data_IF_638178093452
#
_entry.id   IF_638178093452
#
_cell.length_a   1.000
_cell.length_b   1.000
_cell.length_c   1.000
_cell.angle_alpha   90.00
_cell.angle_beta   90.00
_cell.angle_gamma   90.00
#
_symmetry.space_group_name_H-M   'P 1'
#
loop_
_entity.id
_entity.type
_entity.pdbx_description
1 polymer ?
#
# COMPACT_ATOMS: atom_id res chain seq x y z
N UNK A 1 -3.72 14.53 -28.59
CA UNK A 1 -2.90 15.02 -27.86
C UNK A 1 -1.93 15.79 -27.28
N UNK A 2 -2.60 16.85 -26.96
CA UNK A 2 -2.57 17.66 -26.19
C UNK A 2 -3.07 17.88 -24.47
N UNK A 3 -4.39 17.66 -24.11
CA UNK A 3 -5.35 18.10 -23.30
C UNK A 3 -4.61 17.18 -22.09
N UNK A 4 -4.29 15.54 -22.31
CA UNK A 4 -3.59 14.85 -21.45
C UNK A 4 -2.46 15.31 -20.55
N UNK A 5 -1.48 16.05 -21.82
CA UNK A 5 0.20 16.44 -21.45
C UNK A 5 -0.12 17.88 -20.68
N UNK A 6 -1.08 18.84 -20.94
CA UNK A 6 -1.72 20.04 -19.86
C UNK A 6 -2.06 19.32 -18.47
N UNK A 7 -3.18 18.50 -18.37
CA UNK A 7 -3.33 18.01 -17.24
C UNK A 7 -2.50 17.44 -16.59
N UNK A 8 -1.34 16.61 -16.88
CA UNK A 8 -0.27 16.05 -16.54
C UNK A 8 0.94 17.02 -16.08
N UNK A 9 1.15 18.54 -16.49
CA UNK A 9 1.72 19.37 -16.42
C UNK A 9 0.94 20.43 -15.14
N UNK A 10 -0.16 19.95 -14.79
CA UNK A 10 -0.59 20.99 -13.90
C UNK A 10 -1.05 20.20 -12.58
N UNK A 11 -0.04 20.68 -11.71
CA UNK A 11 0.16 20.15 -10.34
C UNK A 11 -1.26 20.13 -9.35
N UNK A 12 -2.25 20.73 -9.44
CA UNK A 12 -3.69 20.96 -9.08
C UNK A 12 -4.82 19.60 -9.78
N UNK A 13 -4.35 18.90 -10.58
CA UNK A 13 -5.20 18.17 -11.69
C UNK A 13 -5.58 16.75 -10.93
N UNK A 14 -6.10 16.12 -11.09
CA UNK A 14 -6.38 14.81 -10.58
C UNK A 14 -5.58 13.66 -11.22
N UNK A 15 -5.07 13.88 -12.64
CA UNK A 15 -4.12 13.33 -13.44
C UNK A 15 -2.85 13.57 -13.05
N UNK A 16 -1.64 14.66 -12.88
CA UNK A 16 -0.92 14.85 -11.94
C UNK A 16 -1.30 13.92 -10.74
N UNK A 17 -1.77 14.28 -9.58
CA UNK A 17 -1.97 13.60 -8.70
C UNK A 17 -1.73 12.16 -8.62
N UNK A 18 -2.75 11.71 -9.49
CA UNK A 18 -2.80 9.98 -9.82
C UNK A 18 -1.23 9.88 -10.47
N UNK A 19 -1.04 10.40 -11.26
CA UNK A 19 -0.06 9.82 -12.19
C UNK A 19 2.03 9.81 -11.37
N UNK A 20 1.50 10.48 -10.38
CA UNK A 20 2.70 10.62 -9.38
C UNK A 20 2.49 9.79 -8.33
N UNK A 21 1.38 9.30 -7.75
CA UNK A 21 1.14 8.55 -6.68
C UNK A 21 1.27 7.25 -6.77
N UNK A 22 1.18 6.95 -8.52
CA UNK A 22 1.81 5.85 -9.17
C UNK A 22 2.68 5.52 -9.43
N UNK A 23 3.73 6.62 -10.21
CA UNK A 23 4.84 6.60 -10.59
C UNK A 23 5.83 6.28 -8.56
N UNK A 24 5.35 7.43 -7.87
CA UNK A 24 5.84 7.06 -6.40
C UNK A 24 5.99 5.14 -5.72
N UNK A 25 4.77 4.85 -6.07
CA UNK A 25 4.54 3.24 -5.64
C UNK A 25 5.41 2.58 -6.35
N UNK A 26 5.41 2.71 -7.79
CA UNK A 26 6.77 2.04 -8.40
C UNK A 26 8.18 2.08 -8.38
N UNK A 27 8.73 3.42 -7.75
CA UNK A 27 9.48 3.42 -6.83
C UNK A 27 9.67 2.53 -5.63
N UNK A 28 8.90 2.61 -4.67
CA UNK A 28 8.62 1.61 -3.56
C UNK A 28 8.57 0.18 -3.99
N UNK A 29 8.06 0.06 -4.91
CA UNK A 29 7.68 -1.34 -5.03
C UNK A 29 9.20 -1.96 -5.73
N UNK A 30 10.06 -0.92 -6.67
CA UNK A 30 11.29 -1.37 -7.17
C UNK A 30 12.15 -1.64 -5.91
N UNK A 31 11.99 -0.97 -4.73
CA UNK A 31 13.34 -0.82 -3.74
C UNK A 31 12.92 -2.27 -2.83
N UNK A 32 12.34 -2.36 -2.78
CA UNK A 32 11.75 -3.71 -1.71
C UNK A 32 11.82 -5.09 -2.86
N UNK A 33 12.70 -5.66 -2.16
CA UNK A 33 12.70 -7.08 -2.62
C UNK A 33 11.84 -8.23 -2.46
N UNK A 34 10.55 -8.29 -1.07
CA UNK A 34 9.26 -9.03 -1.31
C UNK A 34 8.71 -8.55 -2.38
N UNK A 35 8.46 -7.69 -3.48
CA UNK A 35 7.57 -7.41 -4.75
C UNK A 35 8.43 -8.23 -5.80
N UNK A 36 9.41 -8.54 -5.87
CA UNK A 36 9.92 -9.50 -6.57
C UNK A 36 8.82 -10.61 -7.28
N UNK A 37 8.78 -11.22 -8.36
CA UNK A 37 7.82 -12.13 -8.40
C UNK A 37 7.54 -13.60 -8.31
N UNK A 38 8.79 -13.36 -7.67
CA UNK A 38 8.63 -15.21 -7.28
C UNK A 38 9.07 -14.93 -5.83
N UNK A 39 8.86 -14.01 -5.13
CA UNK A 39 8.49 -13.86 -3.57
C UNK A 39 7.08 -14.66 -3.19
N UNK A 40 7.64 -15.24 -2.41
CA UNK A 40 6.15 -16.03 -1.70
C UNK A 40 4.86 -15.30 -1.84
N UNK A 41 3.74 -15.60 -1.69
CA UNK A 41 2.49 -14.70 -1.23
C UNK A 41 1.19 -15.80 -0.86
N UNK A 42 0.86 -15.00 0.47
CA UNK A 42 -0.28 -15.64 1.07
C UNK A 42 -1.90 -14.52 1.00
N UNK A 43 -2.73 -15.08 0.55
CA UNK A 43 -3.50 -14.02 0.65
C UNK A 43 -4.73 -14.29 1.36
N UNK A 44 -5.40 -13.53 2.78
CA UNK A 44 -6.27 -13.69 4.09
C UNK A 44 -7.16 -12.10 3.37
N UNK A 45 -8.54 -12.64 3.90
CA UNK A 45 -9.50 -11.96 4.77
C UNK A 45 -9.57 -11.25 5.96
N UNK A 46 -8.67 -10.36 6.36
CA UNK A 46 -9.32 -9.82 8.04
C UNK A 46 -10.54 -9.66 8.55
N UNK A 47 -11.80 -8.93 7.24
CA UNK A 47 -12.26 -8.71 7.30
C UNK A 47 -13.22 -8.83 6.03
N UNK A 48 -14.68 -9.27 6.24
CA UNK A 48 -15.72 -8.23 4.72
C UNK A 48 -14.54 -7.15 3.33
N UNK A 49 -14.35 -5.91 4.48
CA UNK A 49 -14.01 -5.18 4.03
C UNK A 49 -12.14 -4.95 3.64
N UNK A 50 -11.90 -5.67 4.25
CA UNK A 50 -10.23 -5.58 5.12
C UNK A 50 -9.13 -6.54 4.11
N UNK A 51 -8.74 -6.87 3.03
CA UNK A 51 -8.19 -7.91 2.38
C UNK A 51 -6.74 -7.76 2.72
N UNK A 52 -5.84 -8.43 3.11
CA UNK A 52 -4.28 -8.46 3.49
C UNK A 52 -3.96 -9.59 1.88
N UNK A 53 -2.50 -9.14 1.42
CA UNK A 53 -1.40 -9.91 0.70
C UNK A 53 -0.23 -9.86 1.87
N UNK A 54 0.36 -11.18 1.91
CA UNK A 54 1.29 -11.12 2.87
C UNK A 54 2.48 -11.54 1.66
N UNK A 55 3.86 -10.87 1.60
CA UNK A 55 4.83 -11.49 0.59
C UNK A 55 5.96 -11.47 1.14
N UNK A 56 6.91 -12.49 0.97
CA UNK A 56 7.79 -12.30 1.72
C UNK A 56 8.82 -12.86 0.48
N UNK A 57 10.45 -12.71 0.63
CA UNK A 57 11.20 -12.69 -0.55
C UNK A 57 12.03 -13.99 0.52
N UNK A 58 12.86 -14.49 -0.81
CA UNK A 58 13.86 -15.43 -0.09
C UNK A 58 14.74 -14.88 0.84
N UNK A 59 15.04 -13.60 0.98
CA UNK A 59 15.71 -13.29 1.72
C UNK A 59 15.39 -12.81 3.28
N UNK A 60 13.82 -13.45 3.60
CA UNK A 60 13.44 -13.08 4.65
C UNK A 60 12.75 -11.41 4.78
N UNK A 61 12.95 -10.70 3.41
CA UNK A 61 11.95 -9.64 3.45
C UNK A 61 10.54 -9.76 3.49
N UNK A 62 10.27 -8.90 4.59
CA UNK A 62 8.09 -9.25 4.23
C UNK A 62 7.57 -8.22 4.11
N UNK A 63 6.73 -8.36 3.83
CA UNK A 63 5.78 -7.11 3.39
C UNK A 63 4.30 -7.18 3.45
N UNK A 64 3.31 -6.94 4.59
CA UNK A 64 2.07 -6.92 4.73
C UNK A 64 1.06 -5.73 3.77
N UNK A 65 0.77 -6.15 2.75
CA UNK A 65 -0.19 -4.96 2.01
C UNK A 65 -1.77 -5.08 2.71
N UNK A 66 -2.55 -4.30 3.24
CA UNK A 66 -3.26 -3.96 3.58
C UNK A 66 -4.56 -3.60 2.62
N UNK A 67 -5.73 -3.37 2.34
CA UNK A 67 -6.67 -2.91 1.47
C UNK A 67 -7.92 -2.73 1.56
N UNK A 68 -8.21 -1.53 2.49
CA UNK A 68 -9.23 -1.36 2.67
C UNK A 68 -10.29 -1.61 1.06
N UNK A 69 -11.00 -2.34 0.78
CA UNK A 69 -12.01 -2.19 -0.26
C UNK A 69 -13.86 -1.73 -0.32
N UNK A 70 -13.71 -1.22 0.85
CA UNK A 70 -14.87 -0.50 1.34
C UNK A 70 -14.76 1.44 1.15
N UNK A 71 -15.87 1.98 1.31
CA UNK A 71 -16.24 3.51 1.33
C UNK A 71 -16.24 3.80 2.76
N UNK A 72 -16.33 3.07 3.75
CA UNK A 72 -15.80 3.58 5.34
C UNK A 72 -14.39 2.99 5.65
N UNK A 73 -14.31 3.82 6.70
CA UNK A 73 -13.43 3.24 7.79
C UNK A 73 -13.09 2.00 8.08
N UNK A 74 -12.46 1.15 8.19
CA UNK A 74 -12.06 0.16 8.61
C UNK A 74 -10.98 0.11 10.09
N UNK A 75 -11.35 -0.14 11.37
CA UNK A 75 -10.34 -0.94 12.27
C UNK A 75 -10.15 -2.11 12.67
N UNK A 76 -9.27 -2.52 12.23
CA UNK A 76 -8.68 -4.06 12.08
C UNK A 76 -7.94 -4.64 13.48
N UNK A 77 -7.83 -5.92 14.30
CA UNK A 77 -6.62 -6.04 15.03
C UNK A 77 -5.53 -6.62 13.98
N UNK A 78 -4.27 -6.13 14.36
CA UNK A 78 -3.25 -6.52 13.38
C UNK A 78 -2.20 -7.20 14.63
N UNK A 79 -0.98 -7.93 14.07
CA UNK A 79 0.24 -8.18 14.94
C UNK A 79 1.25 -7.49 14.82
N UNK A 80 1.37 -6.23 14.14
CA UNK A 80 2.93 -6.13 13.82
C UNK A 80 3.75 -5.20 15.12
N UNK A 81 4.70 -5.77 15.22
CA UNK A 81 5.08 -4.89 16.39
C UNK A 81 6.44 -4.04 15.54
N UNK A 82 6.40 -2.75 15.91
CA UNK A 82 7.15 -1.76 14.90
C UNK A 82 7.55 -1.94 13.23
N UNK A 83 6.17 -1.59 12.70
CA UNK A 83 6.18 -1.81 11.11
C UNK A 83 6.32 -0.33 10.88
N UNK A 84 6.49 -0.45 9.50
CA UNK A 84 6.67 0.80 9.17
C UNK A 84 6.12 0.85 7.61
N UNK A 85 4.86 1.59 7.05
CA UNK A 85 3.80 1.94 6.09
C UNK A 85 5.05 2.63 5.47
N UNK A 86 4.78 1.94 4.19
CA UNK A 86 6.34 2.24 2.97
C UNK A 86 5.29 3.60 2.26
N UNK A 87 3.78 3.15 2.04
CA UNK A 87 3.07 4.23 1.19
C UNK A 87 2.77 5.47 2.08
N UNK A 88 2.46 5.27 3.95
CA UNK A 88 2.44 7.02 4.04
C UNK A 88 3.85 7.11 4.82
N UNK A 89 4.85 6.64 5.08
CA UNK A 89 6.04 6.70 5.54
C UNK A 89 5.54 7.23 7.00
N UNK A 90 4.58 6.20 7.90
CA UNK A 90 4.59 6.25 9.16
C UNK A 90 5.00 5.13 9.92
N UNK A 91 5.40 5.20 10.70
CA UNK A 91 5.62 3.89 12.38
C UNK A 91 4.32 3.37 12.43
N UNK A 92 4.02 2.15 12.33
CA UNK A 92 3.42 1.42 12.89
C UNK A 92 3.47 0.69 14.16
N UNK A 93 2.62 0.99 15.39
CA UNK A 93 3.24 0.01 16.92
C UNK A 93 1.34 0.16 17.32
N UNK A 94 1.13 -0.91 17.55
CA UNK A 94 -0.28 -1.61 18.59
C UNK A 94 -0.55 -2.77 18.07
N UNK A 95 -2.03 -3.06 18.37
CA UNK A 95 -2.43 -4.25 17.93
C UNK A 95 -3.87 -3.97 17.05
N UNK A 96 -3.53 -3.01 17.27
CA UNK A 96 -4.94 -2.22 16.24
C UNK A 96 -4.81 -1.17 15.28
N UNK A 97 -4.90 -1.31 13.86
CA UNK A 97 -4.84 -0.34 12.63
C UNK A 97 -6.12 0.35 11.99
N UNK A 98 -6.10 1.41 11.39
CA UNK A 98 -7.07 2.02 11.09
C UNK A 98 -6.57 2.14 9.61
N UNK A 99 -7.57 1.95 8.58
CA UNK A 99 -7.43 2.48 7.76
C UNK A 99 -8.85 3.07 6.94
N UNK A 100 -9.15 3.99 6.52
CA UNK A 100 -9.46 5.01 5.84
C UNK A 100 -9.98 4.43 4.85
N UNK A 101 -11.62 4.76 3.95
CA UNK A 101 -11.81 4.89 3.24
C UNK A 101 -11.13 4.35 1.70
N UNK A 102 -11.07 3.31 1.02
CA UNK A 102 -10.50 2.79 0.16
C UNK A 102 -8.55 3.29 0.41
N UNK A 103 -8.13 2.87 1.23
CA UNK A 103 -6.80 3.04 2.11
C UNK A 103 -6.30 1.73 1.80
N UNK A 104 -5.23 2.03 1.02
CA UNK A 104 -3.54 0.94 1.05
C UNK A 104 -2.48 1.26 1.91
N UNK A 105 -2.17 0.26 2.59
CA UNK A 105 -0.99 0.61 3.53
C UNK A 105 -0.31 -0.42 2.80
N UNK A 106 1.24 -0.42 2.91
CA UNK A 106 2.30 -1.38 2.63
C UNK A 106 3.37 -1.40 3.95
N UNK A 107 3.04 -2.61 4.94
CA UNK A 107 3.84 -2.35 6.35
C UNK A 107 4.93 -3.51 5.93
N UNK A 108 6.00 -3.06 6.37
CA UNK A 108 7.35 -3.56 6.31
C UNK A 108 7.69 -4.17 7.76
#
# INVERSE_FOLDING_TARGET
>A
MRQIEAELADETSLRHAIYHELSRLIVIRRNNKAFHPDSDFQINSITPAVMQIKRTAETGEEITGLFNVSGHTQTIRIDIENGVDLIGGKTISGKELTLYAWQVMWVK
#
